data_IF_662868595747
#
_entry.id   IF_662868595747
#
_cell.length_a   1.000
_cell.length_b   1.000
_cell.length_c   1.000
_cell.angle_alpha   90.00
_cell.angle_beta   90.00
_cell.angle_gamma   90.00
#
_symmetry.space_group_name_H-M   'P 1'
#
loop_
_entity.id
_entity.type
_entity.pdbx_description
1 polymer ?
#
# COMPACT_ATOMS: atom_id res chain seq x y z
N UNK A 1 -69.70 -27.03 -5.31
CA UNK A 1 -68.37 -27.97 -4.70
C UNK A 1 -67.11 -27.00 -4.98
N UNK A 2 -66.44 -26.39 -4.41
CA UNK A 2 -65.38 -25.45 -4.54
C UNK A 2 -63.92 -26.87 -4.68
N UNK A 3 -63.42 -26.58 -5.86
CA UNK A 3 -61.62 -27.11 -5.92
C UNK A 3 -61.13 -25.98 -6.13
N UNK A 4 -59.87 -26.19 -4.43
CA UNK A 4 -58.78 -25.28 -4.17
C UNK A 4 -57.86 -25.63 -5.13
N UNK A 5 -57.24 -25.19 -5.77
CA UNK A 5 -56.04 -24.99 -6.64
C UNK A 5 -54.86 -25.40 -5.28
N UNK A 6 -54.13 -26.34 -5.44
CA UNK A 6 -52.40 -25.99 -4.44
C UNK A 6 -51.40 -25.84 -5.43
N UNK A 7 -51.02 -25.19 -5.28
CA UNK A 7 -49.56 -24.35 -6.42
C UNK A 7 -48.31 -25.09 -5.08
N UNK A 8 -48.09 -26.12 -5.54
CA UNK A 8 -46.45 -26.04 -4.29
C UNK A 8 -45.02 -25.69 -4.58
N UNK A 9 -44.81 -24.46 -4.43
CA UNK A 9 -43.21 -23.92 -5.12
C UNK A 9 -42.69 -24.85 -4.78
N UNK A 10 -41.29 -25.32 -4.93
CA UNK A 10 -40.02 -25.95 -4.35
C UNK A 10 -39.11 -25.20 -4.59
N UNK A 11 -38.55 -24.74 -3.56
CA UNK A 11 -37.87 -23.97 -2.75
C UNK A 11 -36.45 -24.81 -2.80
N UNK A 12 -35.56 -25.09 -3.86
CA UNK A 12 -34.12 -25.80 -4.07
C UNK A 12 -33.14 -24.62 -3.75
N UNK A 13 -32.55 -24.21 -2.34
CA UNK A 13 -30.88 -23.97 -2.03
C UNK A 13 -30.30 -25.17 -2.10
N UNK A 14 -30.20 -24.90 -2.82
CA UNK A 14 -28.64 -25.72 -3.39
C UNK A 14 -27.08 -25.23 -2.88
N UNK A 15 -27.09 -26.17 -1.92
CA UNK A 15 -25.80 -26.40 -0.93
C UNK A 15 -24.49 -26.55 -2.15
N UNK A 16 -24.13 -25.57 -2.50
CA UNK A 16 -22.16 -25.19 -3.03
C UNK A 16 -21.33 -25.97 -2.07
N UNK A 17 -21.26 -27.13 -2.17
CA UNK A 17 -19.93 -27.83 -1.23
C UNK A 17 -18.69 -27.53 -2.08
N UNK A 18 -18.05 -26.47 -1.59
CA UNK A 18 -16.70 -26.13 -2.38
C UNK A 18 -15.85 -27.17 -1.41
N UNK A 19 -15.86 -28.07 -2.14
CA UNK A 19 -14.62 -29.11 -2.27
C UNK A 19 -12.96 -28.35 -2.73
N UNK A 20 -12.14 -28.17 -1.28
CA UNK A 20 -11.11 -27.36 -1.76
C UNK A 20 -9.81 -28.47 -1.48
N UNK A 21 -9.61 -28.69 -3.20
CA UNK A 21 -8.37 -29.42 -3.64
C UNK A 21 -7.09 -28.48 -3.31
N UNK A 22 -6.28 -28.64 -2.45
CA UNK A 22 -5.21 -28.08 -1.99
C UNK A 22 -4.41 -28.31 -3.18
N UNK A 23 -4.57 -28.43 -4.38
CA UNK A 23 -3.41 -28.04 -5.43
C UNK A 23 -2.32 -26.61 -5.02
N UNK A 24 -1.04 -26.78 -5.17
CA UNK A 24 0.02 -25.88 -4.93
C UNK A 24 -0.68 -24.65 -5.84
N UNK A 25 -1.26 -23.91 -5.26
CA UNK A 25 -1.50 -22.54 -6.22
C UNK A 25 -0.49 -22.08 -6.50
N UNK A 26 -0.21 -21.72 -7.95
CA UNK A 26 0.98 -20.69 -8.09
C UNK A 26 1.24 -19.62 -6.91
N UNK A 27 2.36 -19.08 -6.66
CA UNK A 27 2.81 -18.19 -5.53
C UNK A 27 2.56 -16.98 -6.53
N UNK A 28 1.47 -15.48 -5.56
CA UNK A 28 1.16 -15.05 -6.52
C UNK A 28 2.56 -13.83 -7.10
N UNK A 29 2.68 -13.45 -7.93
CA UNK A 29 3.44 -12.40 -8.58
C UNK A 29 2.74 -11.11 -8.54
N UNK A 30 3.67 -9.48 -8.35
CA UNK A 30 3.55 -8.45 -8.29
C UNK A 30 4.16 -7.76 -8.37
N UNK A 31 4.12 -6.13 -9.30
CA UNK A 31 5.40 -5.37 -9.25
C UNK A 31 5.32 -4.63 -8.12
N UNK A 32 6.85 -4.37 -7.73
CA UNK A 32 6.84 -3.17 -6.63
C UNK A 32 7.66 -2.07 -7.16
N UNK A 33 7.21 -1.12 -6.42
CA UNK A 33 8.05 0.15 -6.57
C UNK A 33 9.59 0.33 -5.54
N UNK A 34 9.21 -0.83 -4.83
CA UNK A 34 10.21 -0.84 -3.68
C UNK A 34 11.54 -1.95 -3.61
N UNK A 35 12.45 -0.43 -4.05
CA UNK A 35 13.98 -1.52 -4.43
C UNK A 35 14.19 -2.83 -2.99
N UNK A 36 14.67 -3.68 -3.52
CA UNK A 36 15.46 -4.56 -2.63
C UNK A 36 16.23 -3.93 -1.84
N UNK A 37 16.46 -4.64 -0.12
CA UNK A 37 16.95 -3.92 0.60
C UNK A 37 18.35 -4.13 0.29
N UNK A 38 19.57 -3.45 0.23
CA UNK A 38 21.02 -3.87 0.86
C UNK A 38 21.04 -5.00 1.49
N UNK A 39 20.79 -4.91 2.57
CA UNK A 39 20.69 -6.38 3.42
C UNK A 39 20.40 -7.68 2.61
N UNK A 40 19.12 -7.66 2.24
CA UNK A 40 18.78 -8.87 1.44
C UNK A 40 19.64 -9.09 -0.27
N UNK A 41 20.53 -7.95 -0.88
CA UNK A 41 21.71 -8.24 -1.57
C UNK A 41 22.98 -8.93 -1.12
N UNK A 42 23.26 -8.96 0.39
CA UNK A 42 24.22 -9.70 0.77
C UNK A 42 23.78 -11.27 1.13
N UNK A 43 22.36 -11.62 1.63
CA UNK A 43 21.95 -12.95 1.94
C UNK A 43 22.46 -14.12 0.65
N UNK A 44 21.59 -13.59 -0.43
CA UNK A 44 21.92 -14.42 -1.32
C UNK A 44 23.50 -14.70 -1.68
N UNK A 45 24.23 -13.88 -1.48
CA UNK A 45 26.08 -14.21 -1.29
C UNK A 45 26.85 -14.93 -0.59
N UNK A 46 26.31 -14.74 0.37
CA UNK A 46 26.91 -15.73 1.58
C UNK A 46 26.52 -17.18 1.85
N UNK A 47 25.23 -17.62 1.09
CA UNK A 47 25.16 -18.65 1.19
C UNK A 47 26.33 -20.11 0.31
N UNK A 48 26.97 -19.37 -0.31
CA UNK A 48 27.75 -20.62 -0.77
C UNK A 48 29.44 -20.32 -0.19
N UNK A 49 29.61 -19.91 1.17
CA UNK A 49 30.82 -19.95 1.78
C UNK A 49 30.43 -19.65 3.26
N UNK A 50 30.61 -20.32 3.92
CA UNK A 50 30.98 -20.21 5.36
C UNK A 50 30.76 -21.54 6.25
N UNK A 51 31.22 -22.21 5.75
CA UNK A 51 31.91 -23.36 6.81
C UNK A 51 33.13 -23.15 7.84
N UNK A 52 33.42 -23.05 8.94
CA UNK A 52 34.33 -22.86 9.70
C UNK A 52 34.60 -21.99 10.58
N UNK A 53 34.95 -22.31 11.56
CA UNK A 53 35.13 -21.86 13.13
C UNK A 53 35.19 -20.85 13.97
N UNK A 54 34.75 -21.30 15.35
CA UNK A 54 34.34 -20.28 16.45
C UNK A 54 35.56 -20.13 17.04
N UNK A 55 35.89 -19.06 17.28
CA UNK A 55 36.74 -18.19 18.26
C UNK A 55 36.68 -16.95 19.00
N UNK A 56 36.02 -16.95 20.06
CA UNK A 56 35.54 -15.66 20.89
C UNK A 56 36.68 -15.51 21.83
N UNK A 57 37.28 -13.91 21.70
CA UNK A 57 37.81 -13.18 22.67
C UNK A 57 37.43 -12.55 23.85
N UNK A 58 37.80 -12.28 24.88
CA UNK A 58 37.17 -11.98 25.82
C UNK A 58 36.63 -10.51 25.77
N UNK A 59 35.73 -10.40 27.06
CA UNK A 59 35.20 -8.43 26.99
C UNK A 59 36.17 -8.14 27.44
N UNK A 60 36.63 -6.61 27.35
CA UNK A 60 37.20 -5.68 28.16
C UNK A 60 35.74 -4.50 28.13
N UNK A 61 35.56 -4.25 29.32
CA UNK A 61 34.99 -3.17 30.16
C UNK A 61 35.61 -2.30 30.23
N UNK A 62 35.55 -0.23 29.61
CA UNK A 62 36.04 0.49 29.95
C UNK A 62 35.26 1.58 30.20
N UNK A 63 35.77 2.41 31.08
CA UNK A 63 34.46 3.40 31.58
C UNK A 63 34.27 4.53 30.70
N UNK A 64 33.12 5.30 31.10
CA UNK A 64 32.98 6.74 30.22
C UNK A 64 33.89 7.72 31.18
N UNK A 65 33.98 8.65 29.93
CA UNK A 65 34.85 9.95 30.67
C UNK A 65 33.62 10.69 29.45
N UNK A 66 33.02 11.92 30.18
CA UNK A 66 32.35 12.86 29.61
C UNK A 66 33.31 14.16 29.44
N UNK A 67 32.98 14.95 28.58
CA UNK A 67 33.90 16.29 27.81
C UNK A 67 32.75 16.77 26.64
N UNK A 68 31.91 18.25 27.37
CA UNK A 68 31.42 18.81 26.68
C UNK A 68 32.17 19.92 25.84
N UNK A 69 31.70 20.03 24.62
CA UNK A 69 32.76 20.82 23.69
C UNK A 69 31.26 21.25 22.73
N UNK A 70 31.26 22.41 23.04
CA UNK A 70 30.04 23.09 22.11
C UNK A 70 31.09 23.69 20.40
N UNK A 71 30.87 22.66 19.63
CA UNK A 71 31.13 23.71 18.20
C UNK A 71 29.73 24.20 17.69
N UNK A 72 29.86 25.17 16.92
CA UNK A 72 28.91 26.02 16.29
C UNK A 72 29.49 25.30 14.78
N UNK A 73 28.72 24.47 13.94
CA UNK A 73 28.21 23.92 13.06
C UNK A 73 27.58 24.78 12.07
N UNK A 74 27.89 25.85 11.08
CA UNK A 74 27.23 26.29 9.94
C UNK A 74 26.29 25.63 9.90
N UNK A 75 25.13 26.42 9.66
CA UNK A 75 23.49 26.09 9.30
C UNK A 75 23.29 24.95 7.84
N UNK A 76 23.70 23.89 7.92
CA UNK A 76 23.51 23.06 6.89
C UNK A 76 21.98 22.88 6.72
N UNK A 77 21.69 23.43 5.06
CA UNK A 77 20.35 23.29 4.35
C UNK A 77 19.81 21.76 5.09
N UNK A 78 18.38 22.10 6.14
CA UNK A 78 17.72 21.12 5.87
C UNK A 78 17.52 20.19 4.59
N UNK A 79 17.66 19.18 4.58
CA UNK A 79 17.12 18.52 3.23
C UNK A 79 16.46 17.30 3.73
N UNK A 80 14.92 17.91 4.34
CA UNK A 80 13.96 17.21 5.01
C UNK A 80 13.56 16.00 4.59
N UNK A 81 14.37 15.09 3.57
CA UNK A 81 13.71 13.89 3.13
C UNK A 81 14.54 12.43 3.05
N UNK A 82 15.73 13.14 3.45
CA UNK A 82 16.79 12.05 3.22
C UNK A 82 17.10 10.71 4.57
N UNK A 83 15.80 10.89 4.94
CA UNK A 83 16.12 9.65 6.28
C UNK A 83 15.97 8.51 5.79
N UNK A 84 17.30 7.34 5.08
CA UNK A 84 16.69 5.92 5.06
C UNK A 84 16.22 5.49 6.34
N UNK A 85 15.01 4.66 5.84
CA UNK A 85 14.77 4.08 7.00
C UNK A 85 14.11 2.44 6.68
N UNK A 86 15.28 1.56 7.45
CA UNK A 86 14.98 0.53 7.80
C UNK A 86 14.01 -0.55 7.90
N UNK A 87 12.76 0.07 7.93
CA UNK A 87 11.20 -0.41 8.34
C UNK A 87 10.31 0.28 7.51
N UNK A 88 10.25 1.05 6.46
CA UNK A 88 9.26 1.31 6.23
C UNK A 88 9.81 2.16 4.48
N UNK A 89 8.95 2.05 3.57
CA UNK A 89 9.78 2.32 2.72
C UNK A 89 9.95 4.16 2.41
N UNK A 90 10.61 4.24 1.67
CA UNK A 90 10.80 5.52 1.41
C UNK A 90 10.23 5.96 0.59
N UNK A 91 9.48 7.49 0.82
CA UNK A 91 8.92 8.57 -0.15
C UNK A 91 8.98 8.07 -1.39
N UNK A 92 8.00 7.63 -2.38
CA UNK A 92 8.23 7.26 -3.35
C UNK A 92 8.90 8.82 -4.38
N UNK A 93 9.16 8.84 -5.48
CA UNK A 93 9.87 10.05 -6.15
C UNK A 93 9.12 10.20 -7.46
N UNK A 94 7.40 10.27 -6.46
CA UNK A 94 6.54 10.21 -7.03
C UNK A 94 6.89 12.06 -8.58
N UNK A 95 7.71 12.73 -8.20
CA UNK A 95 8.53 13.45 -8.64
C UNK A 95 9.55 13.69 -9.73
N UNK A 96 9.65 12.31 -9.64
CA UNK A 96 10.79 11.78 -10.82
C UNK A 96 10.23 11.56 -11.96
N UNK A 97 9.96 11.47 -13.22
CA UNK A 97 9.27 10.95 -14.51
C UNK A 97 9.95 9.13 -14.72
N UNK A 98 11.18 8.99 -13.71
CA UNK A 98 12.20 7.78 -14.43
C UNK A 98 11.27 6.98 -12.47
N UNK A 99 10.34 5.65 -12.81
CA UNK A 99 10.23 4.62 -12.20
C UNK A 99 11.08 3.31 -12.95
N UNK A 100 11.00 2.77 -11.33
CA UNK A 100 11.74 1.47 -11.73
C UNK A 100 10.60 0.54 -10.73
N UNK A 101 10.25 -0.35 -11.09
CA UNK A 101 9.40 -1.45 -10.49
C UNK A 101 10.73 -2.92 -10.52
N UNK A 102 10.25 -4.00 -9.81
CA UNK A 102 10.95 -4.73 -9.54
C UNK A 102 9.23 -6.40 -9.41
N UNK A 103 9.69 -7.02 -10.01
CA UNK A 103 8.57 -8.21 -9.77
C UNK A 103 8.75 -9.30 -9.02
N UNK A 104 8.48 -9.48 -7.42
CA UNK A 104 7.70 -9.86 -6.53
C UNK A 104 7.35 -11.37 -6.61
N UNK A 105 7.66 -11.96 -5.90
CA UNK A 105 6.49 -13.50 -5.99
C UNK A 105 6.52 -13.54 -4.40
N UNK A 106 4.52 -13.94 -4.10
CA UNK A 106 4.02 -14.06 -2.65
C UNK A 106 3.28 -13.37 -2.22
N UNK A 107 2.50 -13.36 -1.60
CA UNK A 107 1.32 -12.22 -1.16
C UNK A 107 1.72 -12.02 0.28
N UNK A 108 2.70 -12.11 0.77
CA UNK A 108 3.08 -11.46 2.13
C UNK A 108 4.48 -10.79 1.68
N UNK A 109 3.48 -9.03 1.33
CA UNK A 109 4.36 -7.98 1.25
C UNK A 109 5.51 -7.79 2.04
N UNK A 110 5.56 -8.04 3.01
CA UNK A 110 7.29 -8.01 4.07
C UNK A 110 8.26 -8.95 3.52
N UNK A 111 7.45 -10.63 3.07
CA UNK A 111 8.72 -11.38 3.18
C UNK A 111 8.64 -11.66 1.51
N UNK A 112 7.75 -11.24 1.11
CA UNK A 112 7.93 -11.85 -0.81
C UNK A 112 8.85 -11.96 -1.65
N UNK A 113 9.23 -12.67 -2.26
CA UNK A 113 10.83 -12.64 -2.72
C UNK A 113 10.92 -11.86 -3.77
N UNK A 114 12.16 -11.67 -4.23
CA UNK A 114 12.36 -10.74 -5.80
C UNK A 114 12.56 -11.54 -6.86
N UNK A 115 12.06 -11.38 -7.59
CA UNK A 115 12.18 -13.05 -8.88
C UNK A 115 13.76 -12.88 -9.66
N UNK A 116 14.27 -13.40 -9.69
CA UNK A 116 15.63 -13.64 -9.95
C UNK A 116 15.78 -13.10 -11.63
N UNK A 117 16.41 -12.68 -12.20
CA UNK A 117 16.05 -11.46 -13.37
C UNK A 117 16.54 -12.97 -14.51
N UNK A 118 17.30 -14.35 -14.26
CA UNK A 118 17.22 -15.85 -14.83
C UNK A 118 16.51 -16.22 -15.16
N UNK A 119 15.24 -15.72 -14.63
CA UNK A 119 14.19 -16.69 -14.85
C UNK A 119 12.95 -15.81 -15.99
N UNK A 120 12.99 -15.14 -17.01
CA UNK A 120 12.35 -13.99 -17.58
C UNK A 120 13.22 -13.82 -19.00
N UNK A 121 11.70 -14.58 -19.54
CA UNK A 121 11.68 -13.69 -21.12
C UNK A 121 10.13 -13.15 -21.06
N UNK A 122 10.07 -12.42 -20.25
CA UNK A 122 9.61 -11.15 -19.88
C UNK A 122 8.89 -10.67 -20.69
N UNK A 123 8.14 -9.95 -21.24
CA UNK A 123 7.51 -8.91 -22.12
C UNK A 123 6.51 -7.86 -21.27
N UNK A 124 7.19 -6.62 -20.86
CA UNK A 124 6.53 -5.90 -19.89
C UNK A 124 5.97 -4.81 -21.10
N UNK A 125 4.31 -4.56 -20.62
CA UNK A 125 3.74 -3.48 -21.51
C UNK A 125 3.38 -2.16 -20.08
N UNK A 126 3.42 -1.35 -21.17
CA UNK A 126 3.35 0.13 -20.15
C UNK A 126 1.59 0.99 -20.86
N UNK A 127 0.76 1.29 -20.03
CA UNK A 127 0.02 1.98 -21.19
C UNK A 127 -0.35 2.88 -20.40
N UNK A 128 -0.39 4.34 -21.31
CA UNK A 128 -0.92 5.47 -21.13
C UNK A 128 -2.04 6.05 -20.70
N UNK A 129 -2.44 7.00 -20.12
CA UNK A 129 -4.07 7.77 -20.45
C UNK A 129 -4.57 7.81 -22.00
N UNK A 130 -3.90 7.65 -22.64
CA UNK A 130 -4.42 7.50 -24.28
C UNK A 130 -4.62 6.54 -24.86
N UNK A 131 -4.32 5.34 -24.20
CA UNK A 131 -4.35 4.40 -24.10
C UNK A 131 -3.25 3.67 -25.43
N UNK A 132 -1.94 4.33 -25.47
CA UNK A 132 -0.68 3.85 -26.35
C UNK A 132 0.13 3.03 -25.39
N UNK A 133 0.02 1.59 -25.70
CA UNK A 133 0.85 0.88 -25.58
C UNK A 133 2.16 0.69 -26.25
N UNK A 134 3.32 0.66 -24.99
CA UNK A 134 4.63 0.59 -25.51
C UNK A 134 5.02 -0.75 -24.46
N UNK A 135 5.94 -1.26 -25.28
CA UNK A 135 6.94 -2.20 -24.44
C UNK A 135 8.11 -1.62 -23.76
N UNK A 136 8.22 -1.96 -22.72
CA UNK A 136 9.16 -1.67 -21.26
C UNK A 136 9.90 -3.02 -21.13
N UNK A 137 11.19 -2.26 -21.50
CA UNK A 137 13.01 -3.42 -21.42
C UNK A 137 13.41 -3.93 -20.03
N UNK A 138 13.26 -5.18 -19.90
CA UNK A 138 13.40 -5.60 -18.60
C UNK A 138 14.75 -5.38 -18.32
N UNK A 139 15.15 -4.74 -16.91
CA UNK A 139 16.80 -4.75 -16.58
C UNK A 139 17.01 -6.06 -14.92
N UNK A 140 18.30 -6.40 -15.39
CA UNK A 140 18.90 -6.96 -14.44
C UNK A 140 19.38 -6.14 -13.54
N UNK A 141 19.01 -5.97 -12.15
CA UNK A 141 19.39 -4.80 -10.81
C UNK A 141 19.89 -5.71 -9.53
N UNK A 142 21.45 -6.36 -9.84
CA UNK A 142 21.75 -6.97 -8.35
C UNK A 142 21.07 -8.61 -8.73
N UNK A 143 21.10 -9.01 -9.96
CA UNK A 143 20.39 -10.51 -10.10
C UNK A 143 19.11 -10.52 -9.93
N UNK A 144 18.41 -9.89 -10.16
CA UNK A 144 16.52 -9.35 -9.77
C UNK A 144 16.39 -8.89 -11.01
N UNK A 145 15.32 -9.14 -11.12
CA UNK A 145 14.24 -8.64 -12.57
C UNK A 145 13.40 -7.36 -11.92
N UNK A 146 14.04 -6.62 -12.57
CA UNK A 146 13.96 -4.96 -12.88
C UNK A 146 13.36 -4.71 -13.69
N UNK A 147 12.46 -3.53 -14.05
CA UNK A 147 11.69 -2.62 -15.32
C UNK A 147 12.24 -0.93 -14.77
N UNK A 148 12.83 -0.37 -15.35
CA UNK A 148 12.89 0.86 -15.59
C UNK A 148 12.05 1.94 -16.70
N UNK A 149 11.60 2.48 -16.27
CA UNK A 149 10.72 3.53 -17.79
C UNK A 149 10.77 4.99 -16.86
N UNK A 150 10.66 5.42 -17.52
CA UNK A 150 10.29 6.81 -18.36
C UNK A 150 9.24 7.18 -18.15
N UNK A 151 8.09 7.95 -17.69
CA UNK A 151 6.93 8.51 -18.03
C UNK A 151 7.00 10.08 -18.52
N UNK A 152 6.72 9.91 -20.34
CA UNK A 152 7.19 11.16 -20.91
C UNK A 152 5.75 12.51 -20.63
N UNK A 153 4.50 12.01 -19.81
CA UNK A 153 3.49 13.20 -19.52
C UNK A 153 3.10 12.91 -18.29
N UNK A 154 2.52 14.36 -17.58
CA UNK A 154 2.17 14.28 -16.14
C UNK A 154 1.10 13.06 -16.21
N UNK A 155 0.76 11.91 -15.20
CA UNK A 155 -0.32 11.33 -15.38
C UNK A 155 -0.19 10.13 -14.73
N UNK A 156 -1.29 9.11 -14.70
CA UNK A 156 -1.28 7.89 -14.76
C UNK A 156 -0.42 7.21 -15.92
N UNK A 157 0.23 6.02 -15.36
CA UNK A 157 0.35 5.06 -16.74
C UNK A 157 0.04 3.54 -15.69
N UNK A 158 -0.35 2.52 -16.62
CA UNK A 158 -0.23 1.05 -15.62
C UNK A 158 0.48 -0.10 -16.23
N UNK A 159 1.54 -0.24 -15.86
CA UNK A 159 2.42 -1.43 -16.35
C UNK A 159 2.16 -2.44 -15.83
N UNK A 160 1.87 -3.82 -16.80
CA UNK A 160 1.12 -5.02 -16.68
C UNK A 160 2.76 -5.86 -17.26
N UNK A 161 2.31 -7.10 -16.67
CA UNK A 161 2.96 -8.45 -16.86
C UNK A 161 2.15 -9.14 -17.30
N UNK A 162 2.49 -10.57 -18.08
CA UNK A 162 1.30 -11.40 -18.55
C UNK A 162 1.97 -12.62 -18.66
N UNK A 163 1.90 -13.79 -17.50
CA UNK A 163 2.82 -15.00 -17.73
C UNK A 163 1.77 -15.95 -17.53
N UNK A 164 1.78 -16.65 -18.90
CA UNK A 164 0.92 -17.73 -19.14
C UNK A 164 1.91 -19.40 -19.00
N UNK A 165 1.15 -20.22 -18.41
CA UNK A 165 1.29 -21.86 -18.48
C UNK A 165 0.53 -22.87 -18.37
N UNK A 166 0.49 -23.99 -19.18
CA UNK A 166 -0.04 -24.88 -19.02
C UNK A 166 0.41 -25.92 -17.86
N UNK A 167 -0.46 -26.06 -17.11
CA UNK A 167 0.00 -26.98 -15.98
C UNK A 167 -1.03 -28.37 -15.48
N UNK A 168 -0.60 -29.61 -16.11
CA UNK A 168 -2.31 -30.59 -15.56
C UNK A 168 -3.48 -30.58 -16.23
N UNK A 169 -3.45 -29.54 -17.50
CA UNK A 169 -4.58 -29.32 -18.51
C UNK A 169 -5.50 -28.18 -17.92
N UNK A 170 -4.59 -27.11 -17.36
CA UNK A 170 -5.41 -25.92 -16.77
C UNK A 170 -3.92 -24.69 -17.22
N UNK A 171 -4.50 -24.03 -17.65
CA UNK A 171 -3.99 -22.80 -18.08
C UNK A 171 -3.94 -21.74 -17.29
N UNK A 172 -2.47 -21.76 -16.52
CA UNK A 172 -2.34 -21.08 -15.45
C UNK A 172 -1.66 -19.18 -16.09
N UNK A 173 -2.75 -18.08 -15.61
CA UNK A 173 -2.31 -17.16 -15.95
C UNK A 173 -2.12 -16.13 -14.80
N UNK A 174 -0.97 -15.24 -14.95
CA UNK A 174 -0.35 -14.07 -13.66
C UNK A 174 -0.55 -13.18 -14.90
N UNK A 175 -1.40 -11.93 -13.68
CA UNK A 175 -1.31 -10.50 -14.61
C UNK A 175 -0.94 -9.39 -13.57
N UNK A 176 0.49 -9.47 -13.38
CA UNK A 176 0.77 -8.25 -12.64
C UNK A 176 0.51 -6.96 -12.93
N UNK A 177 -0.29 -6.06 -12.45
CA UNK A 177 -0.17 -4.77 -12.70
C UNK A 177 0.40 -4.13 -11.40
N UNK A 178 1.30 -2.54 -11.96
CA UNK A 178 1.12 -1.50 -11.26
C UNK A 178 0.15 -0.03 -11.77
N UNK A 179 0.03 0.28 -11.12
CA UNK A 179 -0.29 1.73 -11.25
C UNK A 179 0.82 3.14 -10.86
N UNK A 180 2.05 3.20 -11.94
CA UNK A 180 2.50 4.26 -11.64
C UNK A 180 1.97 5.80 -12.02
N UNK A 181 2.50 6.83 -11.30
CA UNK A 181 2.25 7.95 -11.48
C UNK A 181 3.37 8.99 -11.47
N UNK A 182 3.48 9.98 -12.38
CA UNK A 182 4.28 11.02 -12.66
C UNK A 182 3.45 12.42 -12.26
N UNK A 183 4.11 12.87 -11.41
CA UNK A 183 3.04 14.16 -10.95
C UNK A 183 4.21 15.15 -10.31
N UNK A 184 4.11 16.33 -11.29
CA UNK A 184 5.04 17.69 -10.56
C UNK A 184 4.14 18.55 -10.20
N UNK A 185 4.59 19.52 -9.23
CA UNK A 185 4.47 20.86 -8.56
C UNK A 185 4.42 22.08 -9.12
N UNK A 186 5.61 22.08 -10.56
CA UNK A 186 6.05 23.23 -11.53
C UNK A 186 5.02 22.73 -13.07
N UNK A 187 4.16 21.88 -13.22
CA UNK A 187 3.36 21.92 -14.56
C UNK A 187 2.42 22.47 -14.24
N UNK A 188 2.35 23.85 -14.79
CA UNK A 188 0.86 24.50 -15.40
C UNK A 188 0.15 23.47 -16.09
N UNK A 189 -0.96 23.91 -16.15
CA UNK A 189 -1.70 23.43 -16.95
C UNK A 189 -2.08 21.98 -17.51
N UNK A 190 -2.21 21.16 -15.92
CA UNK A 190 -2.51 20.01 -16.15
C UNK A 190 -3.53 19.99 -15.59
N UNK A 191 -5.01 18.96 -16.64
CA UNK A 191 -6.06 18.89 -16.53
C UNK A 191 -6.10 18.02 -15.35
N UNK A 192 -6.33 17.77 -14.20
CA UNK A 192 -5.75 17.43 -12.93
C UNK A 192 -6.71 16.01 -12.90
N UNK A 193 -7.79 16.88 -13.33
CA UNK A 193 -9.11 15.27 -13.38
C UNK A 193 -9.09 14.60 -14.61
N UNK A 194 -8.50 15.04 -15.88
CA UNK A 194 -8.58 14.29 -17.05
C UNK A 194 -7.55 13.26 -16.57
N UNK A 195 -6.00 13.62 -15.94
CA UNK A 195 -5.06 12.63 -15.46
C UNK A 195 -5.29 11.87 -14.75
N UNK A 196 -6.04 12.39 -14.01
CA UNK A 196 -7.14 11.00 -12.90
C UNK A 196 -7.42 10.10 -13.16
N UNK A 197 -7.94 9.86 -14.54
CA UNK A 197 -8.71 9.01 -14.79
C UNK A 197 -8.16 7.19 -14.66
N UNK A 198 -8.50 6.43 -14.12
CA UNK A 198 -8.17 5.06 -14.27
C UNK A 198 -7.67 4.50 -16.02
N UNK A 199 -6.75 3.87 -16.04
CA UNK A 199 -6.30 3.33 -17.27
C UNK A 199 -7.41 1.62 -17.26
N UNK A 200 -7.67 1.67 -18.40
CA UNK A 200 -8.78 0.04 -18.81
C UNK A 200 -8.10 -0.65 -20.24
N UNK A 201 -7.38 -1.75 -19.60
CA UNK A 201 -6.87 -2.77 -20.15
C UNK A 201 -7.74 -3.61 -21.32
N UNK A 202 -8.83 -3.29 -22.14
CA UNK A 202 -9.46 -4.17 -22.77
C UNK A 202 -9.27 -5.52 -23.32
N UNK A 203 -7.79 -5.62 -23.36
CA UNK A 203 -7.59 -6.96 -23.97
C UNK A 203 -7.12 -8.44 -23.11
N UNK A 204 -6.98 -8.00 -21.39
CA UNK A 204 -6.97 -8.61 -20.19
C UNK A 204 -7.86 -9.44 -20.36
N UNK A 205 -8.00 -10.40 -19.98
CA UNK A 205 -8.46 -11.32 -19.85
C UNK A 205 -9.22 -11.76 -18.23
N UNK A 206 -8.47 -10.80 -17.41
CA UNK A 206 -8.39 -10.43 -16.04
C UNK A 206 -8.12 -9.14 -15.93
N UNK A 207 -8.91 -8.38 -15.23
CA UNK A 207 -8.00 -6.84 -14.82
C UNK A 207 -8.75 -5.89 -13.67
N UNK A 208 -7.95 -6.04 -12.47
CA UNK A 208 -8.35 -5.06 -11.59
C UNK A 208 -7.96 -3.34 -11.84
N UNK A 209 -9.06 -2.61 -11.62
CA UNK A 209 -8.95 -1.20 -11.97
C UNK A 209 -9.18 -0.54 -10.56
N UNK A 210 -8.50 0.30 -10.03
CA UNK A 210 -8.72 1.40 -8.76
C UNK A 210 -9.47 2.68 -9.38
N UNK A 211 -10.33 2.66 -8.69
CA UNK A 211 -11.19 3.65 -9.09
C UNK A 211 -10.34 4.55 -8.22
N UNK A 212 -10.81 6.08 -8.92
CA UNK A 212 -10.02 7.44 -8.55
C UNK A 212 -11.06 8.05 -7.91
N UNK A 213 -10.74 8.62 -6.87
CA UNK A 213 -11.83 9.38 -6.08
C UNK A 213 -12.64 11.23 -7.11
N UNK A 214 -13.36 11.57 -6.94
CA UNK A 214 -13.29 12.95 -8.19
C UNK A 214 -12.97 13.87 -7.99
N UNK A 215 -11.97 13.93 -6.01
CA UNK A 215 -11.25 14.44 -5.92
C UNK A 215 -10.06 14.52 -5.82
N UNK A 216 -9.71 13.37 -6.39
CA UNK A 216 -8.16 12.62 -6.13
C UNK A 216 -7.58 13.48 -7.29
N UNK A 217 -6.68 14.80 -7.08
CA UNK A 217 -5.71 14.46 -7.91
C UNK A 217 -4.30 14.35 -8.01
N UNK A 218 -3.45 14.27 -8.81
CA UNK A 218 -2.02 13.58 -9.03
C UNK A 218 -1.31 13.64 -7.42
N UNK A 219 -1.81 14.40 -6.54
CA UNK A 219 -0.90 14.30 -5.64
C UNK A 219 -1.54 13.71 -4.44
N UNK A 220 -2.83 13.40 -4.71
CA UNK A 220 -3.68 12.75 -3.73
C UNK A 220 -3.11 11.45 -3.22
N UNK A 221 -3.04 10.98 -1.98
CA UNK A 221 -2.69 9.81 -1.18
C UNK A 221 -3.57 9.32 -0.47
N UNK A 222 -4.09 7.58 -0.84
CA UNK A 222 -4.63 7.22 0.55
C UNK A 222 -3.97 7.11 1.83
N UNK A 223 -5.14 7.16 2.90
CA UNK A 223 -4.68 7.22 3.93
C UNK A 223 -5.80 6.32 4.66
N UNK A 224 -5.02 5.67 5.99
CA UNK A 224 -6.04 4.93 6.61
C UNK A 224 -7.72 5.53 6.80
N UNK A 225 -8.76 5.06 7.17
CA UNK A 225 -9.73 5.32 7.20
C UNK A 225 -10.73 5.50 5.53
N UNK A 226 -10.03 5.58 4.29
CA UNK A 226 -10.24 5.82 2.80
C UNK A 226 -11.07 4.63 2.56
N UNK A 227 -12.31 4.98 1.42
CA UNK A 227 -12.40 3.61 0.81
C UNK A 227 -12.13 3.65 -0.48
N UNK A 228 -11.43 2.24 -0.92
CA UNK A 228 -10.86 1.78 -1.63
C UNK A 228 -11.57 1.46 -2.82
N UNK A 229 -12.36 1.81 -3.92
CA UNK A 229 -12.92 1.01 -4.79
C UNK A 229 -12.26 0.37 -5.89
N UNK A 230 -12.28 -1.28 -6.36
CA UNK A 230 -12.01 -1.89 -7.58
C UNK A 230 -12.62 -1.91 -8.23
N UNK A 231 -13.11 -2.13 -9.58
CA UNK A 231 -13.73 -2.71 -10.56
C UNK A 231 -12.34 -3.61 -11.36
N UNK A 232 -13.77 -4.82 -11.39
CA UNK A 232 -12.87 -6.12 -12.06
C UNK A 232 -13.73 -6.11 -13.01
N UNK A 233 -12.92 -6.11 -14.01
CA UNK A 233 -13.21 -6.22 -15.58
C UNK A 233 -12.28 -7.84 -15.88
N UNK A 234 -13.25 -8.35 -17.36
CA UNK A 234 -12.73 -9.55 -18.20
C UNK A 234 -13.07 -8.82 -19.50
N UNK A 235 -12.25 -8.86 -20.18
CA UNK A 235 -11.85 -7.74 -21.67
C UNK A 235 -12.33 -7.16 -21.72
N UNK A 236 -12.02 -6.12 -20.78
CA UNK A 236 -12.74 -4.73 -20.42
C UNK A 236 -14.52 -4.23 -19.86
N UNK A 237 -15.13 -5.66 -19.49
CA UNK A 237 -16.49 -5.94 -19.12
C UNK A 237 -16.18 -6.04 -17.82
N UNK A 238 -17.41 -5.84 -16.59
CA UNK A 238 -17.43 -5.24 -15.51
C UNK A 238 -17.60 -7.15 -15.20
N UNK A 239 -16.76 -7.73 -14.36
CA UNK A 239 -17.44 -9.12 -14.23
C UNK A 239 -17.86 -9.33 -12.27
N UNK A 240 -18.79 -9.94 -12.03
CA UNK A 240 -19.58 -9.78 -11.15
C UNK A 240 -18.77 -11.95 -10.58
N UNK A 241 -19.02 -11.99 -8.94
CA UNK A 241 -18.73 -12.98 -8.47
C UNK A 241 -17.53 -13.43 -8.04
N UNK A 242 -16.58 -12.49 -8.31
CA UNK A 242 -14.87 -12.59 -8.29
C UNK A 242 -14.50 -12.48 -7.10
N UNK A 243 -14.15 -13.34 -6.60
CA UNK A 243 -13.15 -13.23 -5.07
C UNK A 243 -11.93 -12.34 -5.38
N UNK A 244 -12.24 -11.47 -4.63
CA UNK A 244 -10.81 -10.13 -4.56
C UNK A 244 -10.31 -9.72 -3.26
N UNK A 245 -8.98 -9.72 -2.92
CA UNK A 245 -8.57 -9.92 -1.50
C UNK A 245 -7.64 -8.72 -1.18
N UNK A 246 -7.63 -8.15 -0.41
CA UNK A 246 -6.82 -7.14 0.07
C UNK A 246 -5.91 -7.90 0.92
N UNK A 247 -4.64 -7.44 1.20
CA UNK A 247 -3.68 -7.45 1.83
C UNK A 247 -2.73 -6.42 2.30
N UNK A 248 -2.48 -6.13 3.30
CA UNK A 248 -2.03 -5.24 4.11
C UNK A 248 -0.26 -5.89 4.38
N UNK A 249 0.79 -4.98 4.33
CA UNK A 249 1.95 -5.06 4.75
C UNK A 249 2.21 -5.85 5.92
N UNK A 250 1.29 -5.60 6.58
CA UNK A 250 1.65 -6.41 8.18
C UNK A 250 0.51 -7.41 7.99
N UNK A 251 0.22 -7.93 7.34
CA UNK A 251 -0.43 -9.44 6.73
C UNK A 251 -2.08 -9.22 7.03
N UNK A 252 -2.45 -8.17 7.63
CA UNK A 252 -4.11 -8.23 7.28
C UNK A 252 -4.26 -8.50 5.90
N UNK A 253 -5.69 -9.34 5.65
CA UNK A 253 -6.14 -9.96 4.65
C UNK A 253 -7.70 -9.39 5.10
N UNK A 254 -7.93 -9.34 3.53
CA UNK A 254 -10.12 -9.63 3.93
C UNK A 254 -10.38 -9.70 2.32
N UNK A 255 -11.36 -11.02 2.44
CA UNK A 255 -11.44 -11.14 0.85
C UNK A 255 -13.43 -10.69 0.68
N UNK A 256 -13.47 -9.98 -0.31
CA UNK A 256 -15.22 -9.40 -0.90
C UNK A 256 -14.93 -10.10 -2.24
N UNK A 257 -16.45 -10.08 -2.36
CA UNK A 257 -16.87 -10.73 -4.17
C UNK A 257 -17.53 -9.24 -4.89
N UNK A 258 -16.38 -9.40 -6.10
CA UNK A 258 -17.11 -8.29 -7.14
C UNK A 258 -18.43 -8.16 -6.87
N UNK A 259 -19.63 -6.69 -6.75
CA UNK A 259 -20.66 -6.88 -7.12
C UNK A 259 -21.38 -7.23 -8.31
N UNK A 260 -22.29 -6.99 -8.91
CA UNK A 260 -23.57 -6.97 -9.45
C UNK A 260 -22.34 -6.22 -10.82
N UNK A 261 -22.25 -4.99 -10.49
CA UNK A 261 -21.77 -3.81 -11.22
C UNK A 261 -19.63 -4.43 -11.75
N UNK A 262 -19.29 -5.41 -10.99
CA UNK A 262 -17.91 -5.62 -10.91
C UNK A 262 -17.58 -5.34 -9.96
N UNK A 263 -18.17 -4.46 -9.05
CA UNK A 263 -17.09 -3.69 -7.73
C UNK A 263 -16.89 -4.31 -6.49
N UNK A 264 -15.57 -3.79 -5.94
CA UNK A 264 -15.54 -4.59 -4.81
C UNK A 264 -14.27 -3.30 -3.82
N UNK A 265 -15.40 -2.97 -2.97
CA UNK A 265 -14.87 -2.07 -1.95
C UNK A 265 -14.10 -2.41 -0.67
N UNK A 266 -12.76 -1.94 0.14
CA UNK A 266 -12.33 -2.03 1.40
C UNK A 266 -12.19 -0.87 1.84
N UNK A 267 -12.54 -0.70 2.74
CA UNK A 267 -11.67 0.13 3.99
C UNK A 267 -10.42 -0.36 4.29
N UNK A 268 -9.47 1.14 3.86
CA UNK A 268 -8.43 0.94 4.35
C UNK A 268 -7.77 0.82 5.66
N UNK A 269 -7.00 -0.21 6.60
CA UNK A 269 -7.11 -0.29 7.66
C UNK A 269 -6.03 0.56 8.66
N UNK A 270 -5.90 0.72 9.47
CA UNK A 270 -4.71 1.20 10.32
C UNK A 270 -3.95 -0.03 10.58
N UNK A 271 -2.51 0.18 10.13
CA UNK A 271 -1.74 -1.23 10.41
C UNK A 271 -0.73 -0.82 11.16
N UNK A 272 0.09 0.69 11.07
CA UNK A 272 0.78 1.07 11.40
C UNK A 272 0.29 1.36 13.11
N UNK A 273 1.31 0.95 14.27
CA UNK A 273 0.88 1.30 15.53
C UNK A 273 2.02 1.95 16.46
N UNK A 274 3.16 3.05 15.99
CA UNK A 274 4.49 3.00 17.04
C UNK A 274 4.20 3.77 18.00
N UNK A 275 5.26 3.32 19.05
CA UNK A 275 5.00 4.27 20.02
C UNK A 275 4.76 5.64 19.68
N UNK A 276 4.40 7.07 20.42
CA UNK A 276 4.20 7.97 19.91
C UNK A 276 5.46 8.51 19.49
N UNK A 277 6.23 8.72 20.39
CA UNK A 277 7.77 9.38 19.98
C UNK A 277 8.19 9.09 18.62
N UNK A 278 7.86 8.03 18.25
CA UNK A 278 8.21 7.00 16.93
C UNK A 278 7.49 7.40 16.01
N UNK A 279 6.30 8.16 16.31
CA UNK A 279 5.22 8.47 14.96
C UNK A 279 5.73 9.16 13.82
N UNK A 280 5.77 8.13 12.67
CA UNK A 280 6.47 9.48 11.64
C UNK A 280 4.91 8.99 10.56
N UNK A 281 4.39 10.57 10.43
CA UNK A 281 3.42 10.84 9.57
C UNK A 281 3.10 10.89 8.13
N UNK A 282 4.41 10.39 7.39
CA UNK A 282 5.33 9.85 6.32
C UNK A 282 5.60 8.67 6.28
N UNK A 283 4.98 7.39 7.19
CA UNK A 283 5.27 6.16 7.19
C UNK A 283 4.39 5.97 6.14
N UNK A 284 4.86 5.01 5.26
CA UNK A 284 4.01 4.25 3.83
C UNK A 284 4.01 3.16 3.54
N UNK A 285 3.09 2.51 3.78
CA UNK A 285 2.61 0.89 4.12
C UNK A 285 1.86 0.74 2.31
N UNK A 286 2.10 -0.60 2.00
CA UNK A 286 1.85 -1.03 0.82
C UNK A 286 0.69 -2.16 1.02
N UNK A 287 -0.63 -2.02 -0.09
CA UNK A 287 -1.32 -3.03 0.20
C UNK A 287 -1.41 -3.62 -1.20
N UNK A 288 -1.29 -4.91 -1.90
CA UNK A 288 -1.79 -5.78 -2.87
C UNK A 288 -3.32 -6.49 -2.51
N UNK A 289 -3.70 -5.74 -3.71
CA UNK A 289 -5.25 -6.28 -3.73
C UNK A 289 -5.01 -7.48 -5.35
N UNK A 290 -5.55 -8.92 -4.57
CA UNK A 290 -5.52 -9.64 -6.03
C UNK A 290 -7.22 -10.25 -6.30
N UNK A 291 -7.59 -10.63 -7.52
CA UNK A 291 -8.54 -11.06 -7.92
C UNK A 291 -7.81 -12.60 -8.55
N UNK A 292 -8.63 -13.49 -8.13
CA UNK A 292 -8.98 -14.88 -8.95
C UNK A 292 -9.95 -15.23 -9.56
N UNK A 293 -9.91 -15.81 -10.44
CA UNK A 293 -11.02 -16.52 -11.79
C UNK A 293 -10.54 -17.47 -12.25
N UNK A 294 -11.75 -18.89 -12.20
CA UNK A 294 -11.35 -19.86 -12.63
C UNK A 294 -12.62 -19.68 -13.90
N UNK A 295 -12.24 -20.40 -15.09
CA UNK A 295 -12.98 -20.45 -16.25
C UNK A 295 -12.94 -21.75 -16.84
N UNK A 296 -14.33 -22.73 -17.01
CA UNK A 296 -14.17 -23.42 -18.59
C UNK A 296 -13.86 -23.54 -19.79
N UNK A 297 -12.88 -22.74 -19.85
CA UNK A 297 -12.24 -22.49 -21.39
C UNK A 297 -10.85 -23.87 -22.02
N UNK A 298 -11.68 -24.57 -23.11
CA UNK A 298 -10.73 -24.80 -23.41
C UNK A 298 -9.42 -24.35 -24.65
N UNK A 299 -8.44 -24.98 -24.81
CA UNK A 299 -7.53 -23.97 -25.65
C UNK A 299 -6.59 -24.60 -25.89
N UNK A 300 -5.46 -24.58 -26.66
CA UNK A 300 -4.29 -24.31 -26.59
C UNK A 300 -2.85 -23.65 -26.50
N UNK A 301 -1.24 -23.68 -25.70
CA UNK A 301 -0.70 -22.76 -25.49
C UNK A 301 0.36 -23.46 -25.72
N UNK A 302 1.26 -23.52 -27.10
CA UNK A 302 2.54 -23.60 -27.43
C UNK A 302 2.39 -25.71 -27.65
N UNK A 303 1.55 -25.68 -28.13
CA UNK A 303 1.11 -27.06 -28.48
C UNK A 303 0.60 -27.68 -27.27
N UNK A 304 0.06 -27.11 -26.09
CA UNK A 304 -0.45 -27.88 -24.98
C UNK A 304 -1.64 -27.66 -24.98
N UNK A 305 -2.60 -28.52 -24.55
CA UNK A 305 -3.92 -28.32 -24.93
C UNK A 305 -4.20 -28.10 -23.39
N UNK A 306 -5.20 -27.18 -23.36
CA UNK A 306 -5.94 -27.46 -21.58
C UNK A 306 -7.47 -27.66 -21.95
N UNK A 307 -8.26 -27.46 -20.72
CA UNK A 307 -9.32 -27.53 -20.40
C UNK A 307 -10.50 -26.92 -19.54
N UNK A 308 -9.23 -26.09 -19.05
CA UNK A 308 -10.00 -24.74 -17.91
C UNK A 308 -8.95 -23.71 -17.95
N UNK A 309 -9.54 -22.44 -17.36
CA UNK A 309 -8.23 -21.62 -17.03
C UNK A 309 -8.45 -20.84 -15.84
N UNK A 310 -7.25 -20.63 -15.13
CA UNK A 310 -7.10 -19.87 -13.79
C UNK A 310 -6.38 -18.71 -13.81
N UNK A 311 -6.87 -17.69 -13.93
CA UNK A 311 -6.40 -15.88 -13.81
C UNK A 311 -6.28 -15.48 -12.80
N UNK A 312 -5.11 -14.96 -12.34
CA UNK A 312 -4.46 -13.95 -11.29
C UNK A 312 -4.17 -12.78 -11.80
N UNK A 313 -5.24 -11.76 -11.15
CA UNK A 313 -4.58 -10.06 -11.54
C UNK A 313 -3.71 -10.07 -10.19
N UNK A 314 -2.88 -8.61 -10.09
CA UNK A 314 -2.70 -8.04 -9.03
C UNK A 314 -2.69 -6.84 -9.56
N UNK A 315 -2.96 -6.11 -7.99
CA UNK A 315 -2.69 -4.14 -8.09
C UNK A 315 -2.09 -3.74 -6.98
N UNK A 316 -0.80 -3.60 -6.95
CA UNK A 316 -0.52 -3.22 -5.22
C UNK A 316 -0.82 -1.38 -5.11
N UNK A 317 -1.24 -1.03 -4.05
CA UNK A 317 -1.31 0.26 -3.45
C UNK A 317 -0.36 0.76 -2.36
N UNK A 318 -0.31 2.39 -2.19
CA UNK A 318 0.11 2.62 -0.71
C UNK A 318 -0.66 3.50 -0.82
N UNK A 319 -0.58 3.37 1.07
CA UNK A 319 -1.29 4.61 1.84
C UNK A 319 -0.45 5.21 2.81
N UNK A 320 -1.06 5.75 3.67
CA UNK A 320 -0.42 6.23 4.88
C UNK A 320 -1.02 7.18 5.95
N UNK A 321 -0.69 7.51 7.14
CA UNK A 321 -1.38 7.33 8.35
C UNK A 321 -2.18 8.56 8.31
N UNK A 322 -3.64 8.60 8.51
CA UNK A 322 -5.06 9.61 8.34
C UNK A 322 -3.93 11.07 9.12
N UNK A 323 -4.01 12.12 8.63
CA UNK A 323 -4.24 13.19 9.47
C UNK A 323 -4.68 13.81 10.83
N UNK A 324 -6.05 12.80 10.40
CA UNK A 324 -6.87 12.88 11.50
C UNK A 324 -6.24 12.26 12.68
N UNK A 325 -5.59 11.31 12.67
CA UNK A 325 -4.80 10.32 13.62
C UNK A 325 -4.05 11.57 14.62
N UNK A 326 -2.92 12.48 14.24
CA UNK A 326 -2.61 13.61 14.75
C UNK A 326 -2.88 14.83 15.00
N UNK A 327 -3.89 15.08 14.30
CA UNK A 327 -4.81 16.10 14.20
C UNK A 327 -5.74 16.24 15.84
N UNK A 328 -6.61 14.80 16.34
CA UNK A 328 -7.10 14.68 17.12
C UNK A 328 -6.24 15.03 18.46
N UNK A 329 -5.11 14.65 18.79
CA UNK A 329 -3.90 15.18 19.60
C UNK A 329 -3.96 16.39 19.73
N UNK A 330 -3.49 17.57 18.95
CA UNK A 330 -3.47 18.65 18.56
C UNK A 330 -4.98 19.41 19.12
N UNK A 331 -6.08 19.07 19.26
CA UNK A 331 -7.17 19.36 19.65
C UNK A 331 -7.29 19.10 21.19
N UNK A 332 -6.77 17.86 21.62
CA UNK A 332 -7.04 17.58 22.82
C UNK A 332 -5.80 17.64 23.96
N UNK A 333 -4.67 18.60 23.42
CA UNK A 333 -4.03 19.25 24.09
C UNK A 333 -4.32 20.57 24.17
N UNK A 334 -5.11 21.20 23.24
CA UNK A 334 -5.08 22.38 22.84
C UNK A 334 -6.46 23.03 24.19
N UNK A 335 -7.29 21.61 23.99
CA UNK A 335 -8.41 21.86 25.28
C UNK A 335 -8.13 21.87 26.73
N UNK A 336 -7.03 20.83 26.85
CA UNK A 336 -6.08 20.98 28.05
C UNK A 336 -5.44 21.96 28.69
N UNK A 337 -4.43 22.49 27.57
CA UNK A 337 -4.62 23.87 27.89
C UNK A 337 -5.19 25.06 28.37
N UNK A 338 -6.09 25.48 26.96
CA UNK A 338 -7.16 25.94 27.61
C UNK A 338 -7.66 25.79 29.08
N UNK A 339 -8.47 24.61 29.43
CA UNK A 339 -8.50 24.60 30.96
C UNK A 339 -7.89 24.64 32.14
N UNK A 340 -6.25 24.84 31.74
CA UNK A 340 -5.73 24.88 32.42
C UNK A 340 -5.41 26.64 32.71
N UNK A 341 -5.06 27.24 31.57
CA UNK A 341 -5.52 28.62 31.58
C UNK A 341 -6.46 29.46 32.16
N UNK A 342 -7.57 28.99 31.86
CA UNK A 342 -8.85 29.16 31.90
C UNK A 342 -9.08 29.14 33.42
N UNK A 343 -9.26 28.04 34.36
CA UNK A 343 -9.04 27.53 35.06
C UNK A 343 -8.15 28.12 36.03
N UNK A 344 -7.29 28.25 35.75
CA UNK A 344 -6.08 28.83 36.55
C UNK A 344 -6.40 30.18 36.68
N UNK A 345 -6.42 31.28 35.34
CA UNK A 345 -6.97 32.57 35.46
C UNK A 345 -8.35 32.50 36.74
N UNK A 346 -9.27 31.94 36.51
CA UNK A 346 -11.11 32.05 37.27
C UNK A 346 -10.46 31.34 38.79
N UNK A 347 -9.49 30.28 39.35
CA UNK A 347 -8.98 30.20 40.67
C UNK A 347 -8.53 31.62 40.77
N UNK A 348 -7.43 32.13 40.37
CA UNK A 348 -7.02 33.12 40.45
C UNK A 348 -7.58 34.66 41.05
N UNK A 349 -8.49 34.84 39.96
CA UNK A 349 -9.27 35.84 40.14
C UNK A 349 -10.91 35.54 41.05
N UNK A 350 -10.69 34.51 41.39
CA UNK A 350 -11.39 33.61 42.66
C UNK A 350 -10.41 34.29 43.92
N UNK A 351 -9.20 33.84 44.24
CA UNK A 351 -8.57 34.27 45.06
C UNK A 351 -8.48 35.74 45.53
N UNK A 352 -8.05 36.30 44.08
CA UNK A 352 -7.82 37.73 44.73
C UNK A 352 -9.23 38.23 45.08
N UNK A 353 -10.15 38.37 44.72
CA UNK A 353 -11.78 38.77 45.10
C UNK A 353 -11.84 38.55 46.60
N UNK A 354 -11.28 37.76 47.31
CA UNK A 354 -11.04 36.98 48.71
C UNK A 354 -9.79 37.44 49.83
N UNK A 355 -8.78 37.85 48.87
CA UNK A 355 -8.06 39.08 49.63
C UNK A 355 -8.75 40.03 50.00
N UNK A 356 -9.55 40.25 51.64
CA UNK A 356 -9.80 41.67 51.87
C UNK A 356 -8.48 42.53 51.93
N UNK A 357 -8.77 43.64 51.60
CA UNK A 357 -7.98 45.13 51.68
C UNK A 357 -7.55 45.01 53.33
N UNK A 358 -6.15 45.52 53.52
CA UNK A 358 -5.58 46.02 54.73
C UNK A 358 -6.60 46.61 55.16
N UNK A 359 -7.57 46.44 56.37
CA UNK A 359 -8.07 47.06 57.04
C UNK A 359 -7.52 47.46 58.16
N UNK A 360 -7.10 49.03 58.01
CA UNK A 360 -6.27 49.51 59.20
C UNK A 360 -7.52 50.00 60.27
N UNK A 361 -6.96 49.09 61.39
CA UNK A 361 -8.00 49.26 62.23
C UNK A 361 -6.83 50.31 63.18
N UNK A 362 -7.94 51.32 63.28
CA UNK A 362 -7.37 52.72 64.02
C UNK A 362 -7.77 52.57 65.21
N UNK A 363 -6.70 51.74 66.17
CA UNK A 363 -7.05 51.81 68.23
C UNK A 363 -7.18 53.14 68.70
N UNK A 364 -8.65 53.03 69.20
CA UNK A 364 -8.96 54.76 70.10
C UNK A 364 -7.89 54.52 71.25
N UNK A 365 -6.75 54.94 71.42
CA UNK A 365 -6.11 54.72 72.59
C UNK A 365 -6.52 55.29 74.11
N UNK A 366 -7.82 55.34 74.31
CA UNK A 366 -8.73 55.88 75.00
C UNK A 366 -9.54 54.76 75.90
N UNK A 367 -8.93 54.07 76.71
CA UNK A 367 -9.45 52.77 77.30
C UNK A 367 -8.78 52.74 78.95
#
# INVERSE_FOLDING_TARGET
>A
MLRRKAVFAAVLYGLVQATFATGVSAEVLWLSETAPSKRAASANADDVQHEHHHVMPPAKSEAAQSAVASEVKSAKKHDHDTGINPEGETPGKDHQPDKQLWLRQGDNIKSAQYVAAANAEEHFKMIDLGGQITDVVTASDGGRLSLKTNLPKVGFYDVYLEQRVVRDGKLQVQLPKAELLWASCVAKDVDEEAVAKPIINVSSPLELVREHAADEGCMARLVWGDVVNFLVLSFGKPVAGVPVTMITQEGWRNTVVSDKTGHASFTVIRAYFPKWFEFKKYHTDTFLTVAEMDTDEAGELGGERYTSAHYVTTLPGKYRPSPYDYRSYAWGLGIALFVIVFGGLAVYLYRRRRLKPYQEERIDDKA
#
